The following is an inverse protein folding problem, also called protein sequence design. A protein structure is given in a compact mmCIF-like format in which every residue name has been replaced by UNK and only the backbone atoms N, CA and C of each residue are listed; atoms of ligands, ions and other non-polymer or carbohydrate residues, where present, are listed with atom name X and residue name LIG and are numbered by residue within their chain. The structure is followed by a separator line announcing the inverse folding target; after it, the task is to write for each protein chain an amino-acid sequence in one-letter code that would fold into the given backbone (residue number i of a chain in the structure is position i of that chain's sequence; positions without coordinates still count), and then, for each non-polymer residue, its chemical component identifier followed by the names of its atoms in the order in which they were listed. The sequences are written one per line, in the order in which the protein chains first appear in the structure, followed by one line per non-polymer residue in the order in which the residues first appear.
data_IF_751171308306
#
_entry.id   IF_751171308306
#
_cell.length_a   1.000
_cell.length_b   1.000
_cell.length_c   1.000
_cell.angle_alpha   90.00
_cell.angle_beta   90.00
_cell.angle_gamma   90.00
#
_symmetry.space_group_name_H-M   'P 1'
#
loop_
_entity.id
_entity.type
_entity.pdbx_description
1 polymer ?
#
# COMPACT_ATOMS: atom_id res chain seq x y z
N UNK A 1 -9.64 13.97 -21.59
CA UNK A 1 -9.71 13.23 -20.67
C UNK A 1 -8.81 11.80 -20.76
N UNK A 2 -9.17 11.08 -19.77
CA UNK A 2 -8.78 9.93 -19.60
C UNK A 2 -9.95 8.63 -19.92
N UNK A 3 -9.43 8.11 -20.33
CA UNK A 3 -10.74 6.59 -21.01
C UNK A 3 -10.57 5.80 -19.85
N UNK A 4 -11.40 6.01 -18.73
CA UNK A 4 -11.71 5.12 -17.93
C UNK A 4 -12.06 3.47 -17.86
N UNK A 5 -12.72 3.21 -18.67
CA UNK A 5 -13.37 2.02 -19.50
C UNK A 5 -11.94 1.18 -19.81
N UNK A 6 -10.69 1.28 -19.94
CA UNK A 6 -9.59 0.85 -20.61
C UNK A 6 -8.25 1.07 -19.45
N UNK A 7 -8.91 1.48 -17.70
CA UNK A 7 -8.08 1.39 -16.88
C UNK A 7 -8.38 0.43 -15.95
N UNK A 8 -7.21 -0.03 -15.24
CA UNK A 8 -7.87 -1.39 -14.12
C UNK A 8 -6.97 -0.73 -13.09
N UNK A 9 -8.15 -0.92 -12.27
CA UNK A 9 -7.22 -0.53 -10.71
C UNK A 9 -6.80 -1.73 -9.99
N UNK A 10 -5.75 -2.10 -8.79
CA UNK A 10 -5.13 -2.70 -7.81
C UNK A 10 -5.02 -1.86 -7.16
N UNK A 11 -6.02 -2.54 -5.33
CA UNK A 11 -6.07 -2.07 -4.36
C UNK A 11 -4.71 -2.23 -4.01
N UNK A 12 -3.37 -1.76 -3.18
CA UNK A 12 -2.70 -1.63 -2.78
C UNK A 12 -1.93 -2.48 -1.30
N UNK A 13 -3.34 -2.18 -0.59
CA UNK A 13 -3.09 -3.00 0.71
C UNK A 13 -4.71 -2.41 1.59
N UNK A 14 -4.95 -3.58 2.63
CA UNK A 14 -6.17 -3.39 3.29
C UNK A 14 -6.25 -3.66 4.50
N UNK A 15 -6.78 -3.69 5.29
CA UNK A 15 -6.87 -4.51 6.92
C UNK A 15 -7.41 -5.98 7.02
N UNK A 16 -6.77 -6.62 7.63
CA UNK A 16 -7.58 -8.07 7.52
C UNK A 16 -8.95 -8.00 8.75
N UNK A 17 -9.97 -8.77 8.78
CA UNK A 17 -11.04 -8.61 9.77
C UNK A 17 -11.75 -7.31 9.67
N UNK A 18 -11.42 -6.16 8.52
CA UNK A 18 -12.47 -5.46 8.35
C UNK A 18 -12.97 -5.41 7.13
N UNK A 19 -14.64 -4.61 6.88
CA UNK A 19 -15.06 -4.74 5.26
C UNK A 19 -15.42 -3.21 5.10
N UNK A 20 -15.92 -3.51 3.96
CA UNK A 20 -15.70 -1.74 3.01
C UNK A 20 -17.09 -1.22 3.90
N UNK A 21 -17.51 -1.34 4.08
CA UNK A 21 -18.67 -0.65 5.87
C UNK A 21 -17.77 -0.51 6.76
N UNK A 22 -16.47 -0.65 6.83
CA UNK A 22 -15.58 -0.15 8.01
C UNK A 22 -15.36 1.55 7.67
N UNK A 23 -15.65 2.26 8.61
CA UNK A 23 -14.93 3.72 8.08
C UNK A 23 -13.19 3.99 7.81
N UNK A 24 -12.69 2.90 8.50
CA UNK A 24 -11.37 3.13 8.28
C UNK A 24 -10.83 1.88 7.09
N UNK A 25 -11.68 1.35 6.60
CA UNK A 25 -11.28 0.31 4.59
C UNK A 25 -10.81 1.24 3.71
N UNK A 26 -9.52 0.82 3.39
CA UNK A 26 -9.19 1.68 1.97
C UNK A 26 -9.86 0.88 1.10
N UNK A 27 -10.51 -0.30 0.56
CA UNK A 27 -11.56 0.06 0.08
C UNK A 27 -12.77 1.00 -0.15
N UNK A 28 -13.35 0.82 0.70
CA UNK A 28 -14.28 2.05 0.71
C UNK A 28 -13.63 3.67 0.46
N UNK A 29 -12.70 3.73 0.97
CA UNK A 29 -12.12 5.47 0.45
C UNK A 29 -11.92 5.26 -0.89
N UNK A 30 -11.46 4.26 -1.49
CA UNK A 30 -11.15 4.44 -3.20
C UNK A 30 -12.45 4.18 -3.39
N UNK A 31 -13.57 3.63 -3.12
CA UNK A 31 -14.79 3.40 -3.75
C UNK A 31 -15.69 4.57 -3.79
N UNK A 32 -15.53 5.52 -2.85
CA UNK A 32 -16.43 6.56 -2.41
C UNK A 32 -15.66 8.43 -3.49
N UNK A 33 -14.02 7.82 -3.02
CA UNK A 33 -13.61 9.20 -3.30
C UNK A 33 -12.86 9.17 -4.79
N UNK A 34 -12.75 7.94 -5.45
CA UNK A 34 -12.38 7.72 -6.50
C UNK A 34 -12.91 6.86 -7.47
N UNK A 35 -12.92 5.47 -6.73
CA UNK A 35 -13.70 4.30 -7.97
C UNK A 35 -14.80 5.71 -8.83
N UNK A 36 -16.08 5.68 -7.94
CA UNK A 36 -17.75 5.97 -8.19
C UNK A 36 -17.65 7.20 -9.06
N UNK A 37 -16.69 7.87 -8.48
CA UNK A 37 -16.34 9.72 -9.43
C UNK A 37 -15.70 9.69 -10.76
N UNK A 38 -15.26 8.57 -11.29
CA UNK A 38 -14.14 8.30 -12.12
C UNK A 38 -15.05 7.86 -13.46
N UNK A 39 -16.43 6.84 -11.99
CA UNK A 39 -16.80 5.80 -13.40
C UNK A 39 -15.96 4.62 -13.85
N UNK A 40 -15.31 4.72 -13.10
CA UNK A 40 -14.20 3.32 -13.41
C UNK A 40 -14.66 1.87 -13.00
N UNK A 41 -14.58 1.12 -13.91
CA UNK A 41 -15.36 -0.64 -14.03
C UNK A 41 -14.19 -1.42 -13.31
N UNK A 42 -13.41 -1.50 -14.20
CA UNK A 42 -12.17 -2.34 -13.93
C UNK A 42 -11.35 -2.18 -12.74
N UNK A 43 -11.87 -2.74 -11.28
CA UNK A 43 -10.91 -2.77 -10.55
C UNK A 43 -11.03 -4.01 -9.48
N UNK A 44 -10.07 -4.32 -8.89
CA UNK A 44 -9.45 -5.43 -8.05
C UNK A 44 -9.05 -4.84 -6.46
N UNK A 45 -10.58 -4.50 -5.71
CA UNK A 45 -10.55 -4.41 -4.65
C UNK A 45 -9.90 -5.78 -3.27
N UNK A 46 -9.14 -5.15 -2.81
CA UNK A 46 -8.95 -6.07 -1.34
C UNK A 46 -10.06 -6.12 -0.71
N UNK A 47 -11.03 -7.37 -0.31
CA UNK A 47 -12.04 -7.42 1.00
C UNK A 47 -11.50 -7.89 2.16
N UNK A 48 -11.43 -7.09 3.03
CA UNK A 48 -10.85 -7.41 4.57
C UNK A 48 -11.38 -8.25 5.16
N UNK A 49 -11.95 -9.13 5.20
CA UNK A 49 -13.27 -10.36 5.61
C UNK A 49 -13.44 -11.63 4.74
N UNK A 50 -12.19 -11.42 3.76
CA UNK A 50 -12.21 -12.31 2.67
C UNK A 50 -11.14 -13.79 3.40
N UNK A 51 -11.42 -14.76 2.49
CA UNK A 51 -10.30 -15.92 3.15
C UNK A 51 -9.06 -15.15 2.17
N UNK A 52 -7.77 -15.16 3.39
CA UNK A 52 -6.49 -14.43 3.29
C UNK A 52 -5.89 -15.03 2.67
N UNK A 53 -5.58 -16.67 2.55
CA UNK A 53 -4.76 -17.38 1.66
C UNK A 53 -5.51 -17.27 0.01
N UNK A 54 -6.47 -17.34 -0.05
CA UNK A 54 -7.08 -17.00 -1.63
C UNK A 54 -7.19 -15.83 -1.87
N UNK A 55 -7.36 -14.79 -0.99
CA UNK A 55 -7.09 -13.42 -1.57
C UNK A 55 -5.80 -12.94 -2.09
N UNK A 56 -4.67 -13.46 -1.07
CA UNK A 56 -3.37 -13.49 -1.95
C UNK A 56 -2.89 -14.27 -3.21
N UNK A 57 -3.71 -15.15 -2.85
CA UNK A 57 -3.19 -16.39 -4.66
C UNK A 57 -4.13 -15.47 -5.55
N UNK A 58 -4.85 -15.23 -5.54
CA UNK A 58 -5.65 -15.07 -6.68
C UNK A 58 -5.67 -13.11 -7.16
N UNK A 59 -5.10 -12.60 -5.82
CA UNK A 59 -4.73 -10.73 -6.34
C UNK A 59 -2.82 -11.16 -7.35
N UNK A 60 -2.62 -12.08 -6.73
CA UNK A 60 -1.02 -12.43 -7.11
C UNK A 60 -1.18 -12.73 -8.63
N UNK A 61 -1.72 -13.97 -8.94
CA UNK A 61 -1.97 -14.02 -10.10
C UNK A 61 -2.36 -13.00 -11.25
N UNK A 62 -3.26 -12.54 -10.88
CA UNK A 62 -3.83 -10.79 -11.45
C UNK A 62 -2.56 -9.94 -11.67
N UNK A 63 -1.62 -9.73 -10.64
CA UNK A 63 -1.01 -9.13 -10.65
C UNK A 63 0.30 -9.34 -11.37
N UNK A 64 0.58 -10.70 -11.85
CA UNK A 64 1.43 -11.41 -12.13
C UNK A 64 1.34 -11.15 -13.95
N UNK A 65 0.23 -11.34 -14.07
CA UNK A 65 -0.31 -11.49 -15.85
C UNK A 65 0.33 -10.19 -16.78
N UNK A 66 0.65 -9.04 -16.01
CA UNK A 66 1.30 -7.47 -16.28
C UNK A 66 1.60 -6.66 -15.38
N UNK A 67 2.76 -5.82 -16.03
CA UNK A 67 3.02 -5.68 -15.42
C UNK A 67 2.48 -4.01 -15.14
N UNK A 68 1.99 -3.67 -13.46
CA UNK A 68 1.77 -1.87 -13.08
C UNK A 68 2.17 -1.14 -14.22
N UNK A 69 1.52 -0.34 -14.76
CA UNK A 69 1.91 1.19 -15.83
C UNK A 69 2.36 2.07 -14.59
N UNK A 70 2.11 2.41 -13.65
CA UNK A 70 1.86 3.14 -12.63
C UNK A 70 1.12 2.69 -11.34
N UNK A 71 2.02 3.02 -9.96
CA UNK A 71 2.02 2.97 -8.81
C UNK A 71 1.71 4.07 -7.49
N UNK A 72 0.88 4.74 -7.28
CA UNK A 72 0.32 5.52 -6.43
C UNK A 72 0.51 5.29 -5.02
N UNK A 73 1.60 5.87 -4.16
CA UNK A 73 1.76 5.34 -3.15
C UNK A 73 2.17 6.67 -2.27
N UNK A 74 2.33 6.73 -0.53
CA UNK A 74 3.33 7.01 0.07
C UNK A 74 3.52 6.38 1.02
N UNK A 75 4.92 7.34 1.68
CA UNK A 75 5.86 6.99 2.99
C UNK A 75 4.93 7.46 4.38
N UNK A 76 5.21 5.58 4.69
CA UNK A 76 4.36 5.46 6.32
C UNK A 76 5.69 6.70 7.07
N UNK A 77 5.35 6.36 8.54
CA UNK A 77 6.42 7.39 9.66
C UNK A 77 7.47 6.84 9.42
N UNK A 78 7.38 5.25 10.37
CA UNK A 78 8.51 4.12 10.03
C UNK A 78 8.89 4.09 8.65
N UNK A 79 8.55 5.03 7.03
CA UNK A 79 9.45 4.68 6.15
C UNK A 79 8.81 3.60 5.19
N UNK A 80 7.28 2.61 6.04
CA UNK A 80 7.16 1.66 5.28
C UNK A 80 6.05 2.26 3.91
N UNK A 81 6.19 1.68 3.02
CA UNK A 81 5.58 1.35 1.63
C UNK A 81 4.24 0.16 1.62
N UNK A 82 3.08 0.99 1.57
CA UNK A 82 2.10 -0.06 1.86
C UNK A 82 1.88 -0.56 3.35
N UNK A 83 1.61 -1.50 3.64
CA UNK A 83 2.43 -2.36 4.67
C UNK A 83 3.12 -3.23 4.93
N UNK A 84 4.23 -2.82 4.01
CA UNK A 84 5.37 -3.28 4.23
C UNK A 84 6.57 -2.86 5.16
N UNK A 85 6.35 -2.96 6.56
CA UNK A 85 6.88 -2.61 7.79
C UNK A 85 8.99 -2.59 8.00
N UNK A 86 9.30 -2.43 8.26
CA UNK A 86 10.31 -2.48 8.48
C UNK A 86 10.81 -4.25 9.00
N UNK A 87 10.02 -4.51 9.80
CA UNK A 87 10.23 -6.25 10.24
C UNK A 87 9.49 -7.40 9.18
N UNK A 88 8.81 -6.64 8.42
CA UNK A 88 8.27 -7.95 7.53
C UNK A 88 8.61 -7.26 6.06
N UNK A 89 9.41 -6.30 5.46
CA UNK A 89 9.98 -5.87 4.26
C UNK A 89 10.49 -6.66 3.43
N UNK A 90 11.03 -7.24 2.44
CA UNK A 90 11.79 -7.77 1.96
C UNK A 90 11.76 -7.62 0.55
N UNK A 91 13.12 -6.75 0.10
CA UNK A 91 13.18 -6.06 -1.40
C UNK A 91 13.40 -7.06 -2.47
N UNK A 92 13.17 -8.38 -1.80
CA UNK A 92 13.82 -9.82 -2.90
C UNK A 92 12.14 -10.96 -2.61
N UNK A 93 11.33 -10.51 -1.86
CA UNK A 93 9.93 -10.81 -1.72
C UNK A 93 9.58 -11.65 -2.82
N UNK A 94 9.32 -13.19 -2.66
CA UNK A 94 9.05 -13.89 -4.14
C UNK A 94 7.28 -13.83 -4.51
N UNK A 95 6.21 -13.35 -3.15
CA UNK A 95 5.22 -12.94 -3.56
C UNK A 95 4.63 -11.57 -3.49
N UNK A 96 3.97 -11.49 -4.51
CA UNK A 96 3.27 -9.87 -5.00
C UNK A 96 1.96 -9.41 -3.93
N UNK A 97 1.19 -10.64 -3.20
CA UNK A 97 0.27 -10.33 -2.01
C UNK A 97 0.73 -11.13 -1.14
N UNK A 98 0.95 -10.43 0.01
CA UNK A 98 1.21 -11.36 1.68
C UNK A 98 0.10 -10.78 2.57
N UNK A 99 -0.11 -11.56 3.52
CA UNK A 99 -0.82 -10.46 4.90
C UNK A 99 0.53 -10.68 5.89
N UNK A 100 0.78 -9.44 6.51
CA UNK A 100 1.48 -8.99 7.03
C UNK A 100 1.29 -8.64 8.78
N UNK A 101 1.66 -8.78 9.58
CA UNK A 101 1.43 -7.67 11.28
C UNK A 101 1.86 -6.71 11.00
N UNK A 102 0.88 -6.06 11.68
CA UNK A 102 1.48 -4.77 11.76
C UNK A 102 2.52 -4.28 12.69
N UNK A 103 3.13 -3.52 12.30
CA UNK A 103 4.18 -3.08 13.09
C UNK A 103 3.44 -2.03 14.07
N UNK A 104 3.89 -1.87 15.83
CA UNK A 104 3.80 -0.73 16.43
C UNK A 104 3.60 0.30 16.14
N UNK A 105 4.50 1.24 15.42
CA UNK A 105 4.67 2.39 14.58
C UNK A 105 3.61 2.97 13.92
N UNK A 106 3.40 1.52 12.90
CA UNK A 106 2.40 1.73 12.08
C UNK A 106 1.12 2.09 12.52
N UNK A 107 0.40 1.04 13.56
CA UNK A 107 -0.55 1.09 14.00
C UNK A 107 -1.22 2.38 15.13
N UNK A 108 0.24 3.00 15.55
CA UNK A 108 -0.13 4.29 16.06
C UNK A 108 -0.24 5.26 15.19
N UNK A 109 0.68 5.30 14.21
CA UNK A 109 -0.05 6.14 12.94
C UNK A 109 -1.19 5.96 12.29
N UNK A 110 -2.17 5.11 12.64
CA UNK A 110 -3.55 4.99 12.25
C UNK A 110 -4.25 5.35 13.50
N UNK A 111 -4.02 5.32 14.29
CA UNK A 111 -4.90 6.27 15.60
C UNK A 111 -4.19 7.69 15.47
N UNK A 112 -3.26 8.01 15.13
CA UNK A 112 -2.69 9.48 15.01
C UNK A 112 -3.46 10.61 13.46
N UNK A 113 -4.06 9.43 13.25
CA UNK A 113 -4.56 9.84 12.05
C UNK A 113 -5.88 9.92 11.68
N UNK A 114 -6.74 9.15 12.97
CA UNK A 114 -7.92 8.96 13.40
C UNK A 114 -8.80 8.04 12.65
N UNK A 115 -7.79 7.35 12.01
CA UNK A 115 -8.76 6.13 11.06
C UNK A 115 -9.52 5.31 12.33
N UNK A 116 -8.64 4.97 13.80
CA UNK A 116 -9.24 4.52 14.54
C UNK A 116 -9.21 5.30 15.78
N UNK A 117 -10.17 4.51 17.03
CA UNK A 117 -10.42 6.00 18.14
C UNK A 117 -8.76 5.20 18.89
N UNK A 118 -8.02 4.10 18.81
CA UNK A 118 -8.11 3.48 20.19
C UNK A 118 -6.37 2.66 19.32
N UNK A 119 -5.25 2.32 20.20
CA UNK A 119 -4.57 1.51 19.44
C UNK A 119 -5.11 -0.48 19.61
N UNK A 120 -6.06 -0.78 20.59
CA UNK A 120 -6.76 -1.47 20.55
C UNK A 120 -7.85 -2.00 19.14
N UNK A 121 -8.12 -0.72 18.61
CA UNK A 121 -8.88 -0.86 17.41
C UNK A 121 -8.62 -1.10 16.69
N UNK A 122 -7.05 -0.95 16.04
CA UNK A 122 -6.44 -0.71 14.99
C UNK A 122 -6.49 -2.36 14.77
N UNK A 123 -6.85 -3.30 13.44
CA UNK A 123 -6.28 -4.33 13.30
C UNK A 123 -4.74 -5.17 13.45
N UNK A 124 -4.30 -6.25 13.45
CA UNK A 124 -3.11 -6.60 13.97
C UNK A 124 -2.68 -6.90 12.06
N UNK A 125 -3.24 -7.39 11.33
CA UNK A 125 -2.59 -7.93 10.42
C UNK A 125 -3.72 -7.47 8.92
N UNK A 126 -2.11 -7.04 8.51
CA UNK A 126 -3.32 -6.40 7.08
C UNK A 126 -2.83 -7.37 5.70
N UNK A 127 -3.87 -7.08 4.90
CA UNK A 127 -3.15 -7.61 3.26
C UNK A 127 -2.47 -6.33 2.89
N UNK A 128 -1.40 -6.82 2.16
CA UNK A 128 -0.08 -5.85 1.33
C UNK A 128 -0.04 -6.11 0.15
N UNK A 129 0.36 -5.40 -0.88
CA UNK A 129 1.10 -5.49 -1.91
C UNK A 129 2.89 -5.58 -1.65
N UNK A 130 3.39 -6.46 -2.21
CA UNK A 130 4.79 -6.93 -1.56
C UNK A 130 6.06 -5.07 -2.08
N UNK A 131 6.96 -5.37 -1.83
CA UNK A 131 7.98 -4.33 -2.59
C UNK A 131 8.37 -5.02 -3.75
N UNK A 132 8.26 -6.40 -4.41
CA UNK A 132 8.41 -6.49 -5.31
C UNK A 132 7.74 -5.83 -6.67
N UNK A 133 6.10 -5.41 -6.48
CA UNK A 133 5.23 -5.23 -6.88
C UNK A 133 5.78 -3.61 -7.15
N UNK A 134 5.95 -2.67 -6.30
CA UNK A 134 6.75 -1.50 -7.03
C UNK A 134 7.52 -1.48 -7.66
N UNK A 135 8.99 -2.54 -7.15
CA UNK A 135 9.72 -2.43 -8.11
C UNK A 135 9.82 -2.95 -9.38
N UNK A 136 8.83 -3.13 -9.56
CA UNK A 136 8.32 -4.24 -11.15
C UNK A 136 7.52 -3.28 -12.04
N UNK A 137 6.75 -2.33 -11.04
CA UNK A 137 5.72 -1.13 -12.20
C UNK A 137 6.67 -0.34 -12.68
N UNK A 138 6.16 0.08 -13.91
CA UNK A 138 6.53 1.00 -14.64
C UNK A 138 7.00 2.09 -14.46
N UNK A 139 6.48 2.75 -13.20
CA UNK A 139 6.37 4.15 -12.79
C UNK A 139 5.98 4.05 -11.34
N UNK A 140 6.62 4.72 -10.46
CA UNK A 140 6.42 5.09 -9.27
C UNK A 140 5.61 6.82 -9.25
N UNK A 141 4.43 7.45 -8.35
CA UNK A 141 4.51 8.21 -7.99
C UNK A 141 3.90 8.42 -6.50
N UNK A 142 5.05 8.73 -6.14
CA UNK A 142 4.91 8.96 -4.45
C UNK A 142 4.50 10.52 -3.65
N UNK A 143 3.83 10.34 -3.06
CA UNK A 143 2.98 11.46 -2.55
C UNK A 143 2.88 11.43 -0.96
N UNK A 144 3.54 12.37 -0.15
CA UNK A 144 3.92 12.06 1.00
C UNK A 144 3.98 13.67 1.93
N UNK A 145 3.04 14.12 2.01
CA UNK A 145 2.40 15.59 2.42
C UNK A 145 2.26 15.27 4.03
N UNK A 146 2.89 16.51 4.87
CA UNK A 146 2.47 16.36 5.76
C UNK A 146 3.89 16.75 6.58
N UNK A 147 4.15 17.44 8.04
CA UNK A 147 5.58 17.54 8.23
C UNK A 147 5.65 16.10 10.10
N UNK A 148 4.92 15.55 9.74
CA UNK A 148 5.15 13.99 9.98
C UNK A 148 6.04 13.13 9.51
N UNK A 149 6.19 13.34 8.62
CA UNK A 149 6.72 12.29 7.27
C UNK A 149 8.24 12.77 6.96
N UNK A 150 8.87 13.93 7.54
CA UNK A 150 9.73 14.50 6.94
C UNK A 150 10.54 13.68 7.42
N UNK A 151 10.80 12.86 8.54
CA UNK A 151 12.30 11.90 8.84
C UNK A 151 12.13 10.80 8.01
N UNK A 152 10.90 10.09 7.85
CA UNK A 152 11.00 8.81 6.97
C UNK A 152 11.37 9.52 5.90
N UNK A 153 10.95 10.53 5.00
CA UNK A 153 11.58 11.19 3.79
C UNK A 153 13.00 11.40 3.79
N UNK A 154 13.56 11.61 4.98
CA UNK A 154 14.58 12.46 5.07
C UNK A 154 15.87 10.93 5.12
N UNK A 155 14.99 9.95 5.74
CA UNK A 155 15.80 8.87 5.86
C UNK A 155 15.55 7.52 4.51
N UNK A 156 14.48 8.27 3.79
CA UNK A 156 14.22 7.24 1.93
C UNK A 156 15.30 8.05 1.09
N UNK A 157 15.88 9.49 1.25
CA UNK A 157 16.16 10.09 0.15
C UNK A 157 17.99 9.98 0.48
N UNK A 158 18.19 10.26 1.80
CA UNK A 158 20.09 10.82 2.15
C UNK A 158 20.28 8.88 3.01
N UNK A 159 19.54 8.05 3.50
CA UNK A 159 19.88 7.00 4.37
C UNK A 159 20.50 5.89 3.43
N UNK A 160 20.78 4.68 4.12
CA UNK A 160 20.98 3.81 3.52
C UNK A 160 19.86 2.72 2.58
N UNK A 161 20.13 2.28 1.45
CA UNK A 161 19.11 1.47 1.00
C UNK A 161 18.85 0.11 2.13
N UNK A 162 18.11 0.08 2.98
CA UNK A 162 17.95 -1.12 3.51
C UNK A 162 16.49 -1.11 3.81
N UNK A 163 16.15 -2.98 4.14
CA UNK A 163 14.86 -2.81 4.86
C UNK A 163 14.22 -2.53 6.16
N UNK A 164 15.30 -1.90 6.46
CA UNK A 164 14.60 -1.15 8.16
C UNK A 164 14.26 0.25 7.68
N UNK A 165 14.74 0.82 6.07
CA UNK A 165 14.02 1.80 5.40
C UNK A 165 13.28 1.71 4.27
N UNK A 166 12.44 0.75 4.22
CA UNK A 166 11.66 0.35 3.40
C UNK A 166 11.57 1.07 1.87
N UNK A 167 10.75 2.35 2.32
CA UNK A 167 10.98 3.53 0.97
C UNK A 167 12.45 3.42 0.85
N UNK A 168 13.32 3.74 1.02
CA UNK A 168 14.95 3.56 0.37
C UNK A 168 14.64 3.06 -0.61
N UNK A 169 14.39 1.47 -1.24
CA UNK A 169 14.33 0.90 -2.48
C UNK A 169 13.96 2.20 -3.46
N UNK A 170 13.19 2.92 -3.20
CA UNK A 170 12.46 3.94 -4.47
C UNK A 170 13.77 4.34 -4.99
N UNK A 171 14.71 4.85 -4.35
CA UNK A 171 16.10 4.79 -5.16
C UNK A 171 16.54 4.10 -6.30
N UNK A 172 16.57 3.08 -6.52
CA UNK A 172 16.50 1.94 -7.52
C UNK A 172 15.65 1.96 -8.39
N UNK A 173 14.69 2.35 -8.34
CA UNK A 173 13.63 2.37 -9.47
C UNK A 173 13.99 3.90 -10.47
N UNK A 174 13.78 3.47 -11.81
CA UNK A 174 14.11 4.01 -12.60
C UNK A 174 13.76 5.22 -12.91
N UNK A 175 12.40 5.29 -12.22
CA UNK A 175 10.97 6.12 -12.96
C UNK A 175 10.77 6.29 -11.67
N UNK A 176 10.91 6.79 -10.77
CA UNK A 176 10.25 7.44 -9.59
C UNK A 176 10.46 8.52 -9.26
N UNK A 177 9.10 9.26 -8.92
CA UNK A 177 8.82 10.47 -8.63
C UNK A 177 8.14 10.81 -7.02
N UNK A 178 8.89 11.73 -6.40
CA UNK A 178 8.56 12.02 -5.24
C UNK A 178 7.86 13.42 -4.71
N UNK A 179 6.72 13.39 -4.44
CA UNK A 179 6.27 14.73 -4.56
C UNK A 179 5.62 15.21 -3.22
#
# INVERSE_FOLDING_TARGET
GLAWDRVELFHLDEYVGIGFEHPASFGRYLLNRFINKTGLKNHHLIDGLADPEKTCREMGVLLAAEPIDIAFAGIGENSHLAFNDPPVADFADPLLVKVVELDLTCRQQQVNDGCFPTLADVPLHAFTLTVSVFRQAKRLSIHVPGPRKAAAVGATVQGPVTTACPASILRLHPDATLY
#
